data_IF_088838148289
#
_entry.id   IF_088838148289
#
_cell.length_a   1.000
_cell.length_b   1.000
_cell.length_c   1.000
_cell.angle_alpha   90.00
_cell.angle_beta   90.00
_cell.angle_gamma   90.00
#
_symmetry.space_group_name_H-M   'P 1'
#
loop_
_entity.id
_entity.type
_entity.pdbx_description
1 polymer ?
#
# COMPACT_ATOMS: atom_id res chain seq x y z
N UNK A 1 25.70 -0.58 47.23
CA UNK A 1 24.45 -1.07 46.42
C UNK A 1 23.85 -0.24 45.52
N UNK A 2 24.24 1.09 45.24
CA UNK A 2 23.85 1.48 44.11
C UNK A 2 23.56 1.53 42.75
N UNK A 3 25.14 0.67 42.30
CA UNK A 3 25.63 0.57 40.88
C UNK A 3 24.81 -0.62 40.46
N UNK A 4 24.71 -1.73 41.22
CA UNK A 4 23.45 -2.63 41.01
C UNK A 4 22.40 -2.47 40.38
N UNK A 5 21.74 -1.59 41.01
CA UNK A 5 20.63 -1.22 40.64
C UNK A 5 20.02 -0.40 39.55
N UNK A 6 21.43 0.50 38.45
CA UNK A 6 21.58 1.21 37.78
C UNK A 6 21.78 0.03 36.39
N UNK A 7 22.41 -0.94 36.97
CA UNK A 7 22.92 -1.82 35.28
C UNK A 7 21.21 -2.79 35.21
N UNK A 8 20.65 -3.12 36.35
CA UNK A 8 19.34 -3.67 36.25
C UNK A 8 18.36 -2.81 35.61
N UNK A 9 18.52 -1.61 36.03
CA UNK A 9 17.36 -0.51 35.51
C UNK A 9 17.39 -0.71 33.82
N UNK A 10 18.76 -0.46 33.64
CA UNK A 10 19.24 -0.70 31.82
C UNK A 10 18.54 -1.55 31.18
N UNK A 11 19.14 -3.19 31.81
CA UNK A 11 18.58 -4.11 31.30
C UNK A 11 17.05 -4.32 31.19
N UNK A 12 16.36 -3.85 31.63
CA UNK A 12 14.74 -3.51 31.81
C UNK A 12 14.50 -2.96 30.43
N UNK A 13 14.96 -1.63 30.13
CA UNK A 13 14.49 -0.56 29.51
C UNK A 13 15.20 -1.05 27.86
N UNK A 14 15.91 -2.28 27.65
CA UNK A 14 15.93 -2.79 26.52
C UNK A 14 15.11 -3.98 26.06
N UNK A 15 14.36 -4.09 27.27
CA UNK A 15 13.14 -5.22 26.74
C UNK A 15 11.89 -4.77 26.30
N UNK A 16 12.00 -3.59 26.50
CA UNK A 16 10.60 -2.90 26.27
C UNK A 16 10.36 -1.97 24.44
N UNK A 17 11.21 -2.28 24.17
CA UNK A 17 11.67 -1.80 22.72
C UNK A 17 11.86 -2.81 21.61
N UNK A 18 11.34 -3.64 21.99
CA UNK A 18 10.89 -4.72 20.84
C UNK A 18 8.81 -4.67 20.79
N UNK A 19 8.17 -3.56 20.77
CA UNK A 19 7.16 -3.47 20.14
C UNK A 19 7.20 -3.16 18.53
N UNK A 20 7.15 -4.50 17.82
CA UNK A 20 7.75 -4.48 16.30
C UNK A 20 6.61 -3.78 15.64
N UNK A 21 7.04 -2.75 14.94
CA UNK A 21 6.77 -2.77 14.08
C UNK A 21 7.21 -3.52 12.84
N UNK A 22 6.12 -4.15 12.61
CA UNK A 22 5.59 -5.04 11.44
C UNK A 22 6.42 -4.69 9.86
N UNK A 23 7.71 -4.03 10.21
CA UNK A 23 7.95 -3.94 8.68
C UNK A 23 7.89 -4.73 8.00
N UNK A 24 6.85 -4.69 7.04
CA UNK A 24 6.57 -5.71 5.92
C UNK A 24 7.66 -5.67 5.08
N UNK A 25 9.36 -6.18 4.90
CA UNK A 25 10.07 -6.44 4.44
C UNK A 25 9.67 -6.96 3.25
N UNK A 26 9.19 -5.80 2.02
CA UNK A 26 8.81 -6.57 0.54
C UNK A 26 9.88 -6.91 0.11
N UNK A 27 10.00 -8.49 0.71
CA UNK A 27 10.58 -9.47 -0.38
C UNK A 27 10.86 -8.63 -1.95
N UNK A 28 11.94 -8.65 -2.50
CA UNK A 28 12.22 -8.28 -3.62
C UNK A 28 12.56 -9.50 -4.80
N UNK A 29 10.77 -10.17 -4.97
CA UNK A 29 10.67 -11.05 -5.75
C UNK A 29 11.10 -10.14 -7.42
N UNK A 30 11.71 -11.19 -7.91
CA UNK A 30 11.89 -10.70 -9.36
C UNK A 30 10.54 -10.81 -9.84
N UNK A 31 10.25 -9.91 -10.61
CA UNK A 31 8.84 -10.05 -11.38
C UNK A 31 9.18 -9.76 -12.71
N UNK A 32 8.53 -11.24 -13.33
CA UNK A 32 8.50 -11.26 -14.83
C UNK A 32 7.83 -10.19 -15.58
N UNK A 33 6.73 -9.58 -14.95
CA UNK A 33 5.68 -8.83 -15.85
C UNK A 33 5.96 -7.28 -14.84
N UNK A 34 6.13 -7.13 -13.42
CA UNK A 34 6.11 -5.34 -13.22
C UNK A 34 7.76 -5.61 -12.67
N UNK A 35 8.27 -4.45 -13.41
CA UNK A 35 9.41 -3.64 -13.10
C UNK A 35 9.44 -3.28 -12.03
N UNK A 36 8.43 -2.28 -11.68
CA UNK A 36 8.58 -1.84 -10.24
C UNK A 36 6.85 -1.04 -10.15
N UNK A 37 6.69 -1.16 -8.90
CA UNK A 37 5.69 -0.70 -8.65
C UNK A 37 5.59 0.66 -7.08
N UNK A 38 4.67 1.04 -7.17
CA UNK A 38 4.61 2.28 -5.55
C UNK A 38 2.88 2.46 -5.31
N UNK A 39 3.00 2.76 -4.15
CA UNK A 39 1.48 3.19 -3.72
C UNK A 39 1.72 4.54 -2.23
N UNK A 40 0.83 5.16 -2.50
CA UNK A 40 0.94 6.20 -1.39
C UNK A 40 -0.45 6.84 -1.39
N UNK A 41 -0.97 7.54 0.15
CA UNK A 41 -1.65 8.33 0.22
C UNK A 41 -1.76 9.54 1.47
N UNK A 42 -2.43 10.50 0.73
CA UNK A 42 -2.77 11.82 1.83
C UNK A 42 -3.66 12.82 1.19
N UNK A 43 -3.88 13.31 2.46
CA UNK A 43 -5.26 14.04 2.16
C UNK A 43 -5.14 15.42 1.55
N UNK A 44 -5.76 15.50 0.79
CA UNK A 44 -6.26 17.03 -0.04
C UNK A 44 -6.90 18.13 0.64
N UNK A 45 -6.68 19.00 0.20
CA UNK A 45 -7.21 20.65 0.77
C UNK A 45 -8.56 20.42 1.05
N UNK A 46 -9.99 19.94 0.47
CA UNK A 46 -10.75 19.64 0.45
C UNK A 46 -11.00 18.24 1.51
N UNK A 47 -10.27 17.87 1.74
CA UNK A 47 -10.94 16.83 2.62
C UNK A 47 -10.83 15.36 2.35
N UNK A 48 -10.46 15.01 1.06
CA UNK A 48 -10.49 13.98 0.46
C UNK A 48 -9.61 12.83 0.80
N UNK A 49 -9.27 11.56 0.74
CA UNK A 49 -8.30 10.96 0.50
C UNK A 49 -7.73 10.90 -1.15
N UNK A 50 -6.25 11.16 -0.98
CA UNK A 50 -6.09 11.14 -2.62
C UNK A 50 -4.85 9.88 -2.21
N UNK A 51 -5.46 8.91 -3.56
CA UNK A 51 -4.78 7.57 -2.99
C UNK A 51 -3.41 7.44 -4.54
N UNK A 52 -2.55 7.44 -5.09
CA UNK A 52 -1.77 7.65 -6.05
C UNK A 52 -1.15 6.20 -6.06
N UNK A 53 -0.95 5.41 -7.16
CA UNK A 53 -0.45 4.43 -7.69
C UNK A 53 0.79 4.17 -9.11
N UNK A 54 1.85 4.19 -8.97
CA UNK A 54 2.58 4.17 -10.18
C UNK A 54 2.89 2.29 -9.89
N UNK A 55 3.07 2.07 -11.38
CA UNK A 55 3.62 0.43 -12.08
C UNK A 55 4.20 0.87 -13.23
N UNK A 56 5.40 -0.05 -13.49
CA UNK A 56 5.91 0.08 -14.59
C UNK A 56 6.11 -1.74 -14.99
N UNK A 57 5.73 -1.73 -16.44
CA UNK A 57 5.97 -3.42 -16.65
C UNK A 57 7.50 -3.21 -17.31
N UNK A 58 7.53 -4.64 -17.47
CA UNK A 58 8.84 -5.38 -17.99
C UNK A 58 8.73 -5.27 -19.75
N UNK A 59 8.00 -5.01 -19.93
CA UNK A 59 7.85 -5.06 -21.59
C UNK A 59 7.11 -3.37 -21.91
N UNK A 60 7.38 -3.23 -23.47
CA UNK A 60 6.83 -2.36 -24.00
C UNK A 60 5.07 -1.98 -23.84
N UNK A 61 4.86 -2.96 -24.50
CA UNK A 61 3.15 -3.34 -24.65
C UNK A 61 3.03 -4.36 -23.52
N UNK A 62 2.54 -4.20 -22.87
CA UNK A 62 1.86 -4.38 -21.72
C UNK A 62 -0.08 -5.06 -22.23
N UNK A 63 -0.48 -5.95 -22.03
CA UNK A 63 -1.75 -5.97 -22.56
C UNK A 63 -2.80 -5.51 -21.14
N UNK A 64 -2.58 -5.78 -19.96
CA UNK A 64 -2.91 -5.02 -19.03
C UNK A 64 -1.98 -4.83 -18.38
N UNK A 65 -1.95 -3.44 -17.67
CA UNK A 65 -1.01 -2.66 -16.29
C UNK A 65 -1.73 -1.54 -15.44
N UNK A 66 -1.67 -2.36 -13.63
CA UNK A 66 -2.37 -1.49 -12.77
C UNK A 66 -2.37 -2.05 -12.07
N UNK A 67 -4.10 -1.79 -11.59
CA UNK A 67 -4.26 -2.77 -10.02
C UNK A 67 -5.50 -3.09 -10.64
N UNK A 68 -6.03 -4.61 -10.19
CA UNK A 68 -6.83 -5.49 -10.15
C UNK A 68 -7.86 -4.41 -9.09
N UNK A 69 -7.72 -4.39 -7.91
CA UNK A 69 -8.43 -3.10 -7.01
C UNK A 69 -7.51 -2.76 -6.06
N UNK A 70 -8.20 -1.44 -5.54
CA UNK A 70 -7.72 -0.51 -4.15
C UNK A 70 -9.01 -0.12 -3.24
N UNK A 71 -8.24 -0.75 -2.25
CA UNK A 71 -9.10 -1.36 -0.65
C UNK A 71 -9.02 -0.11 -0.17
N UNK A 72 -9.86 0.58 0.59
CA UNK A 72 -9.46 1.71 1.39
C UNK A 72 -9.75 1.27 2.33
N UNK A 73 -8.94 1.15 3.81
CA UNK A 73 -9.05 0.40 4.85
C UNK A 73 -9.23 1.94 6.31
N UNK A 74 -9.47 1.59 7.32
CA UNK A 74 -9.74 2.68 8.18
C UNK A 74 -9.56 1.67 9.53
N UNK A 75 -8.94 2.51 10.38
CA UNK A 75 -8.97 2.40 12.02
C UNK A 75 -9.76 2.17 12.57
N UNK A 76 -10.02 1.60 13.06
CA UNK A 76 -11.31 0.93 13.83
C UNK A 76 -10.59 0.37 15.07
N UNK A 77 -10.60 1.00 16.20
CA UNK A 77 -10.59 0.77 17.22
C UNK A 77 -8.36 0.05 17.29
N UNK A 78 -8.35 -1.22 17.57
CA UNK A 78 -7.06 -1.58 16.77
C UNK A 78 -6.77 -2.16 15.52
N UNK A 79 -7.86 -2.20 15.05
CA UNK A 79 -7.70 -2.67 13.41
C UNK A 79 -8.47 -2.28 12.35
N UNK A 80 -7.62 -2.70 11.44
CA UNK A 80 -7.48 -2.23 9.98
C UNK A 80 -9.75 -2.44 9.37
N UNK A 81 -10.16 -1.68 9.31
CA UNK A 81 -11.18 -2.34 8.41
C UNK A 81 -11.38 -1.72 7.09
N UNK A 82 -12.27 -2.89 6.43
CA UNK A 82 -12.37 -2.01 4.98
C UNK A 82 -13.81 -0.99 4.92
N UNK A 83 -13.03 -0.21 3.90
CA UNK A 83 -14.56 0.92 4.11
C UNK A 83 -14.79 0.89 2.65
N UNK A 84 -13.87 0.72 1.48
CA UNK A 84 -14.38 1.12 0.58
C UNK A 84 -13.34 0.61 -0.19
N UNK A 85 -13.78 -0.14 -1.83
CA UNK A 85 -13.05 -1.05 -2.48
C UNK A 85 -13.30 -0.46 -3.87
N UNK A 86 -12.73 -0.25 -4.77
CA UNK A 86 -12.68 0.50 -6.19
C UNK A 86 -11.91 -1.11 -6.76
N UNK A 87 -12.92 -1.25 -8.15
CA UNK A 87 -12.67 -2.47 -8.94
C UNK A 87 -13.03 -1.96 -10.12
N UNK A 88 -12.14 -2.91 -11.24
CA UNK A 88 -12.16 -2.58 -12.47
C UNK A 88 -13.79 -2.52 -12.80
N UNK A 89 -14.31 -3.22 -12.34
CA UNK A 89 -15.74 -3.32 -13.21
C UNK A 89 -16.21 -1.94 -13.08
N UNK A 90 -16.47 -1.68 -11.68
CA UNK A 90 -16.83 0.02 -11.25
C UNK A 90 -15.91 1.35 -11.64
N UNK A 91 -14.38 0.91 -11.92
CA UNK A 91 -13.52 1.99 -11.94
C UNK A 91 -12.49 1.37 -13.17
N UNK A 92 -12.90 1.51 -14.30
CA UNK A 92 -11.95 0.46 -15.26
C UNK A 92 -10.52 1.39 -15.53
N UNK A 93 -10.38 2.21 -15.30
CA UNK A 93 -9.48 3.31 -15.29
C UNK A 93 -8.06 2.52 -14.29
N UNK A 94 -8.45 2.12 -13.65
CA UNK A 94 -7.41 1.40 -12.92
C UNK A 94 -6.55 0.49 -13.38
N UNK A 95 -6.86 0.11 -14.81
CA UNK A 95 -5.67 -0.78 -15.87
C UNK A 95 -5.76 0.30 -17.30
N UNK A 96 -4.54 0.03 -17.60
CA UNK A 96 -4.18 0.65 -19.28
C UNK A 96 -3.68 -0.77 -19.63
N UNK A 97 -4.13 -0.54 -21.38
CA UNK A 97 -3.59 -1.73 -22.09
C UNK A 97 -2.83 -0.85 -23.08
N UNK A 98 -1.82 -2.04 -23.59
CA UNK A 98 -0.22 -1.36 -24.53
C UNK A 98 0.16 -0.39 -24.26
N UNK A 99 0.82 -0.18 -23.04
CA UNK A 99 1.37 0.78 -22.09
C UNK A 99 2.63 -0.17 -21.26
N UNK A 100 3.48 0.30 -21.01
CA UNK A 100 4.70 0.05 -19.96
C UNK A 100 4.85 0.72 -18.53
N UNK A 101 3.66 1.81 -18.93
CA UNK A 101 3.69 2.77 -17.24
C UNK A 101 2.58 2.87 -17.33
N UNK A 102 1.83 2.89 -15.90
CA UNK A 102 0.51 3.38 -15.32
C UNK A 102 0.55 4.09 -14.26
N UNK A 103 -0.07 5.46 -14.21
CA UNK A 103 -0.14 5.76 -13.00
C UNK A 103 -1.42 6.27 -12.70
N UNK A 104 -1.92 6.72 -11.64
CA UNK A 104 -3.37 6.82 -11.28
C UNK A 104 -3.52 7.52 -9.71
N UNK A 105 -4.29 8.78 -9.76
CA UNK A 105 -4.84 9.53 -8.43
C UNK A 105 -6.56 9.09 -8.48
N UNK A 106 -7.03 8.28 -7.51
CA UNK A 106 -7.77 8.16 -6.88
C UNK A 106 -8.61 8.84 -5.80
N UNK A 107 -9.34 9.86 -5.66
CA UNK A 107 -9.91 10.35 -4.76
C UNK A 107 -10.88 9.81 -4.22
N UNK A 108 -11.06 9.69 -2.64
CA UNK A 108 -12.16 8.81 -1.99
C UNK A 108 -12.57 10.39 -0.59
N UNK A 109 -13.97 9.92 -0.33
CA UNK A 109 -14.35 10.69 0.50
C UNK A 109 -14.72 10.10 1.87
N UNK A 110 -13.91 10.19 2.79
CA UNK A 110 -14.15 9.57 4.41
C UNK A 110 -15.32 9.46 4.92
N UNK A 111 -15.60 8.12 5.34
CA UNK A 111 -17.20 9.02 6.10
C UNK A 111 -17.05 8.73 7.50
N UNK A 112 -15.90 8.63 8.05
CA UNK A 112 -15.63 8.63 9.59
C UNK A 112 -14.78 10.02 9.37
N UNK A 113 -14.65 10.92 10.44
CA UNK A 113 -14.21 11.79 11.17
C UNK A 113 -12.95 11.59 12.05
N UNK A 114 -11.64 11.99 12.17
CA UNK A 114 -10.94 11.73 13.16
C UNK A 114 -10.35 10.48 13.19
N UNK A 115 -10.61 9.23 12.29
CA UNK A 115 -9.65 8.32 11.88
C UNK A 115 -8.69 8.25 11.07
N UNK A 116 -7.92 7.05 11.15
CA UNK A 116 -7.20 7.03 10.39
C UNK A 116 -7.22 6.26 8.88
N UNK A 117 -6.49 6.53 7.87
CA UNK A 117 -6.68 5.88 7.01
C UNK A 117 -5.34 5.64 6.13
N UNK A 118 -5.22 3.68 5.29
CA UNK A 118 -4.88 3.47 4.36
C UNK A 118 -5.09 3.12 3.29
N UNK A 119 -4.21 2.64 2.29
CA UNK A 119 -4.92 2.08 1.03
C UNK A 119 -3.96 1.01 0.88
N UNK A 120 -4.34 -0.50 0.32
CA UNK A 120 -4.13 -1.53 -0.06
C UNK A 120 -4.50 -1.44 -1.38
N UNK A 121 -3.34 -1.58 -2.18
CA UNK A 121 -2.99 -1.26 -3.99
C UNK A 121 -2.89 -2.89 -3.86
N UNK A 122 -4.11 -3.46 -5.29
CA UNK A 122 -3.55 -5.28 -5.51
C UNK A 122 -2.93 -4.61 -6.87
N UNK A 123 -1.71 -4.97 -7.42
CA UNK A 123 -1.36 -4.62 -8.14
C UNK A 123 -1.14 -5.70 -9.52
N UNK A 124 -1.59 -5.29 -11.01
CA UNK A 124 -1.79 -6.91 -11.96
C UNK A 124 -1.01 -6.19 -13.09
N UNK A 125 -0.24 -7.14 -13.40
CA UNK A 125 0.39 -6.37 -14.90
C UNK A 125 0.18 -8.17 -15.66
N UNK A 126 0.11 -8.27 -16.74
CA UNK A 126 0.05 -8.80 -18.13
C UNK A 126 0.54 -8.35 -19.55
N UNK A 127 1.04 -9.73 -20.06
CA UNK A 127 1.89 -9.43 -21.33
C UNK A 127 1.81 -10.76 -21.73
N UNK A 128 1.98 -11.15 -23.53
CA UNK A 128 2.26 -12.55 -23.50
C UNK A 128 2.67 -13.38 -23.56
N UNK A 129 3.43 -13.38 -22.41
CA UNK A 129 4.68 -14.49 -21.65
C UNK A 129 3.77 -14.69 -20.50
N UNK A 130 2.66 -13.99 -19.91
CA UNK A 130 2.04 -14.28 -18.47
C UNK A 130 1.39 -13.35 -17.93
N UNK A 131 1.37 -13.25 -16.62
CA UNK A 131 0.69 -12.59 -15.90
C UNK A 131 1.49 -12.35 -14.10
N UNK A 132 1.35 -11.34 -13.54
CA UNK A 132 1.89 -11.11 -12.46
C UNK A 132 1.40 -10.10 -11.69
N UNK A 133 1.30 -10.31 -9.89
CA UNK A 133 0.32 -9.54 -9.34
C UNK A 133 1.61 -8.97 -7.77
N UNK A 134 0.88 -8.20 -7.23
CA UNK A 134 1.86 -7.69 -6.58
C UNK A 134 0.98 -6.55 -5.70
N UNK A 135 0.98 -6.42 -3.93
CA UNK A 135 0.57 -5.98 -3.11
C UNK A 135 0.91 -4.86 -2.11
N UNK A 136 0.87 -3.65 -2.25
CA UNK A 136 1.36 -2.84 -1.60
C UNK A 136 0.33 -1.81 -0.96
N UNK A 137 0.36 -2.00 0.68
CA UNK A 137 -0.24 -1.39 1.74
C UNK A 137 0.40 0.22 1.75
N UNK A 138 -0.28 1.27 1.22
CA UNK A 138 0.03 2.74 2.08
C UNK A 138 0.89 2.73 3.54
N UNK A 139 0.89 3.97 3.69
CA UNK A 139 1.09 4.55 4.92
C UNK A 139 0.08 4.63 5.30
N UNK A 140 -0.51 5.56 6.57
CA UNK A 140 -1.44 5.43 7.33
C UNK A 140 -1.28 7.07 7.23
N UNK A 141 -2.92 8.23 6.84
CA UNK A 141 -3.17 8.93 7.13
C UNK A 141 -3.87 9.76 7.64
#
# INVERSE_FOLDING_TARGET
>A
MKKKFVVLLLAVVCLFSAVGVRGYAAEPRASAQIASYGAGISWSSDGRLEIRFTIQGTSANMYALGASSVVVQRLSGSNWVSEYTFNIRDYPKLQASNTNYHALVIGYSPRYSGASYRAMVFFYARNSAGTDTAIKTTNAV
#
